data_IF_190079951217
#
_entry.id   IF_190079951217
#
_cell.length_a   1.000
_cell.length_b   1.000
_cell.length_c   1.000
_cell.angle_alpha   90.00
_cell.angle_beta   90.00
_cell.angle_gamma   90.00
#
_symmetry.space_group_name_H-M   'P 1'
#
loop_
_entity.id
_entity.type
_entity.pdbx_description
1 polymer ?
#
# COMPACT_ATOMS: atom_id res chain seq x y z
N UNK A 1 -10.90 17.30 -16.66
CA UNK A 1 -9.56 16.40 -15.97
C UNK A 1 -8.67 16.58 -17.05
N UNK A 2 -7.77 16.74 -17.13
CA UNK A 2 -6.84 17.00 -17.94
C UNK A 2 -5.10 16.24 -17.21
N UNK A 3 -4.73 15.76 -17.85
CA UNK A 3 -3.12 15.15 -17.44
C UNK A 3 -3.12 14.38 -16.02
N UNK A 4 -4.06 14.07 -15.50
CA UNK A 4 -4.28 13.40 -13.81
C UNK A 4 -5.16 14.42 -13.34
N UNK A 5 -4.97 15.40 -13.54
CA UNK A 5 -6.18 16.42 -12.52
C UNK A 5 -7.28 16.86 -13.11
N UNK A 6 -8.15 17.51 -11.87
CA UNK A 6 -9.17 18.97 -12.27
C UNK A 6 -8.19 20.07 -12.85
N UNK A 7 -8.07 20.58 -14.11
CA UNK A 7 -7.44 21.45 -14.39
C UNK A 7 -8.40 22.26 -15.82
N UNK A 8 -8.25 24.10 -15.03
CA UNK A 8 -8.76 24.63 -16.52
C UNK A 8 -8.36 24.49 -17.88
N UNK A 9 -8.87 24.82 -19.31
CA UNK A 9 -8.57 24.75 -20.21
C UNK A 9 -7.16 25.66 -20.64
N UNK A 10 -6.92 26.77 -19.95
CA UNK A 10 -5.35 27.39 -20.07
C UNK A 10 -4.42 26.64 -19.67
N UNK A 11 -4.42 25.92 -18.53
CA UNK A 11 -3.22 25.45 -17.73
C UNK A 11 -3.39 23.82 -18.42
N UNK A 12 -4.21 22.90 -19.25
CA UNK A 12 -4.00 22.10 -19.89
C UNK A 12 -3.31 22.72 -21.06
N UNK A 13 -3.68 23.93 -22.02
CA UNK A 13 -3.11 23.73 -23.01
C UNK A 13 -1.52 24.16 -23.09
N UNK A 14 -1.42 25.06 -21.76
CA UNK A 14 -0.03 25.03 -21.40
C UNK A 14 0.88 24.50 -21.15
N UNK A 15 0.23 23.09 -20.59
CA UNK A 15 0.97 22.13 -20.03
C UNK A 15 1.18 21.11 -21.05
N UNK A 16 0.33 21.15 -22.12
CA UNK A 16 1.07 20.28 -23.62
C UNK A 16 1.84 20.65 -24.20
N UNK A 17 1.61 22.12 -24.42
CA UNK A 17 2.91 22.38 -25.72
C UNK A 17 3.97 22.62 -24.61
N UNK A 18 4.19 23.19 -22.99
CA UNK A 18 5.40 23.05 -22.48
C UNK A 18 6.41 21.08 -22.75
N UNK A 19 5.37 20.22 -22.23
CA UNK A 19 5.62 19.17 -22.23
C UNK A 19 6.04 18.43 -23.73
N UNK A 20 5.77 18.56 -24.96
CA UNK A 20 5.26 18.41 -26.52
C UNK A 20 6.99 19.10 -27.16
N UNK A 21 7.01 20.16 -27.00
CA UNK A 21 8.07 20.88 -27.44
C UNK A 21 9.25 21.11 -26.16
N UNK A 22 9.12 20.41 -25.15
CA UNK A 22 10.74 20.29 -24.38
C UNK A 22 11.22 21.57 -23.92
N UNK A 23 9.85 22.95 -23.42
CA UNK A 23 10.25 24.10 -22.82
C UNK A 23 11.13 24.07 -21.43
N UNK A 24 12.21 24.77 -21.67
CA UNK A 24 12.64 25.42 -20.83
C UNK A 24 12.11 26.29 -20.09
N UNK A 25 12.21 26.83 -18.89
CA UNK A 25 12.11 28.38 -18.43
C UNK A 25 12.57 29.04 -17.19
N UNK A 26 12.57 30.17 -16.99
CA UNK A 26 13.43 30.56 -15.92
C UNK A 26 12.44 31.59 -15.19
N UNK A 27 12.43 31.22 -13.60
CA UNK A 27 12.01 32.56 -12.93
C UNK A 27 12.30 34.17 -13.76
N UNK A 28 10.95 34.64 -13.49
CA UNK A 28 10.90 36.41 -13.79
C UNK A 28 11.27 36.70 -11.89
N UNK A 29 10.78 36.01 -11.56
CA UNK A 29 10.69 36.80 -10.10
C UNK A 29 12.42 36.44 -9.45
N UNK A 30 12.77 35.49 -9.86
CA UNK A 30 14.39 34.64 -9.38
C UNK A 30 13.91 33.31 -7.97
N UNK A 31 13.00 34.36 -7.26
CA UNK A 31 12.77 33.34 -6.24
C UNK A 31 11.82 31.96 -6.31
N UNK A 32 11.32 32.03 -7.24
CA UNK A 32 10.50 30.47 -7.94
C UNK A 32 9.32 30.78 -7.09
N UNK A 33 9.05 31.86 -7.02
CA UNK A 33 7.69 32.17 -5.78
C UNK A 33 6.45 32.87 -6.43
N UNK A 34 6.81 33.12 -7.55
CA UNK A 34 5.68 33.91 -8.80
C UNK A 34 3.86 33.81 -8.11
N UNK A 35 3.24 34.48 -7.93
CA UNK A 35 1.77 34.26 -7.58
C UNK A 35 0.84 33.63 -8.85
N UNK A 36 0.29 32.68 -8.65
CA UNK A 36 -0.37 31.96 -9.60
C UNK A 36 -1.91 32.25 -9.55
N UNK A 37 -2.05 33.25 -9.72
CA UNK A 37 -3.97 33.60 -10.28
C UNK A 37 -4.40 33.57 -11.57
N UNK A 38 -5.54 33.61 -11.74
CA UNK A 38 -6.20 33.54 -13.30
C UNK A 38 -5.81 34.43 -13.91
N UNK A 39 -5.86 35.88 -13.48
CA UNK A 39 -5.11 37.30 -14.05
C UNK A 39 -3.64 36.99 -14.43
N UNK A 40 -2.61 36.60 -12.94
CA UNK A 40 -1.00 36.82 -13.33
C UNK A 40 -0.26 35.67 -14.18
N UNK A 41 -1.12 34.39 -14.41
CA UNK A 41 -0.46 33.27 -14.32
C UNK A 41 0.35 32.99 -15.90
N UNK A 42 -0.28 34.16 -16.81
CA UNK A 42 0.93 34.10 -17.59
C UNK A 42 2.34 34.86 -17.84
N UNK A 43 2.40 35.76 -16.41
CA UNK A 43 3.76 36.35 -16.21
C UNK A 43 4.47 35.64 -16.25
N UNK A 44 4.77 34.82 -15.08
CA UNK A 44 6.02 33.60 -15.18
C UNK A 44 5.53 32.17 -15.87
N UNK A 45 5.78 31.68 -16.82
CA UNK A 45 6.14 30.48 -17.16
C UNK A 45 6.61 29.67 -16.33
N UNK A 46 7.96 29.44 -16.05
CA UNK A 46 8.51 28.68 -15.08
C UNK A 46 7.57 27.99 -13.56
N UNK A 47 7.08 29.22 -13.05
CA UNK A 47 6.43 29.01 -11.86
C UNK A 47 4.70 27.89 -12.03
N UNK A 48 4.67 28.77 -13.29
CA UNK A 48 3.35 28.25 -13.47
C UNK A 48 3.45 26.36 -14.20
N UNK A 49 4.67 26.40 -14.71
CA UNK A 49 4.96 25.12 -14.77
C UNK A 49 5.19 24.47 -14.06
N UNK A 50 6.46 24.43 -12.53
CA UNK A 50 5.97 24.33 -11.32
C UNK A 50 4.73 23.90 -10.77
N UNK A 51 4.03 24.78 -10.79
CA UNK A 51 2.51 24.28 -10.06
C UNK A 51 1.43 23.67 -10.88
N UNK A 52 1.82 23.47 -11.94
CA UNK A 52 1.15 22.36 -12.75
C UNK A 52 1.66 20.60 -12.50
N UNK A 53 3.05 20.73 -12.02
CA UNK A 53 3.44 19.54 -11.67
C UNK A 53 3.10 19.64 -10.23
N UNK A 54 3.42 20.41 -9.30
CA UNK A 54 3.38 20.44 -7.95
C UNK A 54 1.48 20.16 -8.04
N UNK A 55 0.53 20.54 -8.48
CA UNK A 55 -0.61 20.18 -8.53
C UNK A 55 -0.96 18.93 -8.69
N UNK A 56 -0.23 17.71 -9.51
CA UNK A 56 0.03 16.86 -10.34
C UNK A 56 -0.65 16.17 -11.76
N UNK A 57 -0.16 16.73 -12.24
CA UNK A 57 -0.20 17.00 -13.99
C UNK A 57 0.84 15.99 -14.51
N UNK A 58 0.51 15.01 -14.89
CA UNK A 58 1.61 13.91 -15.32
C UNK A 58 2.36 14.24 -16.57
N UNK A 59 3.17 14.29 -16.95
CA UNK A 59 4.07 14.72 -18.22
C UNK A 59 3.61 13.72 -19.38
N UNK A 60 3.82 12.27 -18.87
CA UNK A 60 3.34 11.17 -19.82
C UNK A 60 2.23 10.56 -20.10
N UNK A 61 1.48 12.05 -19.73
CA UNK A 61 -0.64 11.69 -20.02
C UNK A 61 -0.44 12.80 -21.27
N UNK A 62 0.89 13.43 -21.93
CA UNK A 62 1.16 14.37 -22.72
C UNK A 62 1.56 13.06 -23.90
N UNK A 63 1.09 12.59 -25.30
CA UNK A 63 1.10 12.83 -26.26
C UNK A 63 2.80 13.18 -26.87
N UNK A 64 3.87 11.65 -27.44
CA UNK A 64 4.39 12.15 -28.45
C UNK A 64 4.20 13.00 -29.58
N UNK A 65 3.06 12.33 -29.76
CA UNK A 65 2.81 12.39 -31.51
C UNK A 65 1.39 13.41 -31.26
N UNK A 66 1.68 13.92 -32.36
CA UNK A 66 0.47 15.26 -32.49
C UNK A 66 -0.95 15.28 -33.13
N UNK A 67 -0.94 13.57 -33.08
CA UNK A 67 -2.23 13.22 -33.79
C UNK A 67 -3.53 14.02 -32.63
N UNK A 68 -4.76 14.15 -33.54
CA UNK A 68 -5.89 14.85 -32.70
C UNK A 68 -6.94 14.21 -32.62
N UNK A 69 -7.01 14.12 -30.78
CA UNK A 69 -8.07 13.18 -30.70
C UNK A 69 -7.76 12.28 -30.25
N UNK A 70 -7.48 11.72 -29.29
CA UNK A 70 -7.64 10.04 -28.62
C UNK A 70 -7.83 9.67 -26.96
N UNK A 71 -8.25 8.61 -26.89
CA UNK A 71 -8.62 8.17 -25.25
C UNK A 71 -7.24 7.33 -25.32
N UNK A 72 -6.32 8.11 -24.11
CA UNK A 72 -5.14 7.41 -23.45
C UNK A 72 -5.78 6.01 -22.97
N UNK A 73 -5.01 5.14 -23.06
CA UNK A 73 -5.47 3.77 -22.76
C UNK A 73 -4.29 4.03 -21.61
N UNK A 74 -3.61 4.51 -21.18
CA UNK A 74 -2.38 4.53 -20.66
C UNK A 74 -3.06 3.82 -19.32
N UNK A 75 -2.48 2.53 -18.42
CA UNK A 75 -3.14 2.03 -17.38
C UNK A 75 -3.32 3.38 -16.27
N UNK A 76 -1.75 3.77 -16.25
CA UNK A 76 -1.37 4.97 -15.03
C UNK A 76 -2.83 6.34 -15.16
N UNK A 77 -3.84 6.29 -16.43
CA UNK A 77 -4.67 7.27 -16.23
C UNK A 77 -6.28 6.45 -16.18
N UNK A 78 -6.28 5.23 -16.13
CA UNK A 78 -7.66 4.19 -15.41
C UNK A 78 -7.53 4.36 -13.52
N UNK A 79 -6.51 4.51 -13.18
CA UNK A 79 -5.89 4.45 -11.50
C UNK A 79 -6.65 5.31 -10.86
N UNK A 80 -6.52 6.80 -11.62
CA UNK A 80 -6.66 7.92 -11.03
C UNK A 80 -8.35 8.54 -11.17
N UNK A 81 -9.25 7.88 -12.00
CA UNK A 81 -10.12 8.21 -12.21
C UNK A 81 -11.23 8.74 -11.05
N UNK A 82 -11.19 9.49 -10.23
CA UNK A 82 -12.00 9.50 -9.01
C UNK A 82 -13.23 10.79 -9.53
N UNK A 83 -14.81 9.89 -9.50
CA UNK A 83 -15.83 10.29 -9.97
C UNK A 83 -16.30 11.03 -8.62
N UNK A 84 -16.07 12.46 -9.23
CA UNK A 84 -16.86 13.22 -8.42
C UNK A 84 -18.22 12.87 -9.12
N UNK A 85 -19.38 12.93 -8.65
CA UNK A 85 -20.52 12.96 -8.96
C UNK A 85 -21.46 14.07 -9.47
N UNK A 86 -20.87 14.37 -10.69
CA UNK A 86 -21.98 15.24 -10.85
C UNK A 86 -23.45 15.35 -11.36
N UNK A 87 -24.32 15.06 -10.45
CA UNK A 87 -25.56 15.01 -10.61
C UNK A 87 -25.93 15.61 -12.05
N UNK A 88 -26.07 15.33 -12.87
CA UNK A 88 -26.81 16.56 -13.91
C UNK A 88 -27.79 15.24 -14.78
N UNK A 89 -28.94 15.27 -14.01
CA UNK A 89 -30.38 14.96 -14.51
C UNK A 89 -30.37 15.47 -15.83
N UNK A 90 -30.21 14.32 -16.74
CA UNK A 90 -30.96 14.96 -18.61
C UNK A 90 -31.70 14.03 -18.79
N UNK A 91 -33.07 14.28 -18.90
CA UNK A 91 -34.19 13.41 -19.52
C UNK A 91 -33.50 13.21 -21.53
N UNK A 92 -33.83 11.96 -21.92
CA UNK A 92 -34.14 11.65 -23.16
C UNK A 92 -35.34 12.07 -24.06
N UNK A 93 -35.14 13.17 -25.14
CA UNK A 93 -35.98 13.11 -25.80
C UNK A 93 -35.91 12.34 -27.06
N UNK A 94 -36.56 11.73 -28.20
CA UNK A 94 -36.95 10.57 -28.79
C UNK A 94 -36.88 11.79 -30.16
N UNK A 95 -36.38 10.77 -30.82
CA UNK A 95 -37.10 10.58 -32.37
C UNK A 95 -36.07 11.80 -33.58
N UNK A 96 -35.83 11.39 -34.57
CA UNK A 96 -35.47 10.03 -35.36
C UNK A 96 -35.46 10.63 -36.84
N UNK A 97 -34.72 9.95 -37.78
CA UNK A 97 -34.62 9.11 -39.06
C UNK A 97 -33.65 10.04 -39.78
N UNK A 98 -33.58 8.58 -40.34
CA UNK A 98 -32.60 8.49 -42.02
C UNK A 98 -31.38 8.61 -42.20
N UNK A 99 -30.76 7.16 -42.99
CA UNK A 99 -31.51 6.42 -43.53
C UNK A 99 -29.78 5.59 -44.45
N UNK A 100 -29.87 4.27 -44.47
CA UNK A 100 -29.73 3.08 -45.64
C UNK A 100 -30.15 1.67 -45.09
N UNK A 101 -30.37 0.69 -46.00
CA UNK A 101 -30.77 -0.29 -45.70
C UNK A 101 -29.78 -0.77 -47.19
N UNK A 102 -29.53 -2.23 -46.91
CA UNK A 102 -29.51 -3.43 -47.68
C UNK A 102 -28.54 -4.62 -47.27
N UNK A 103 -28.81 -5.41 -46.37
CA UNK A 103 -29.40 -7.07 -47.06
C UNK A 103 -28.50 -7.57 -47.28
N UNK A 104 -27.85 -8.45 -47.00
CA UNK A 104 -28.29 -10.18 -47.58
C UNK A 104 -27.81 -10.98 -46.41
N UNK A 105 -28.69 -11.91 -45.76
CA UNK A 105 -28.39 -13.00 -44.60
C UNK A 105 -27.82 -13.87 -45.80
N UNK A 106 -26.90 -14.68 -44.20
CA UNK A 106 -27.37 -16.23 -44.04
C UNK A 106 -26.37 -16.67 -42.59
N UNK A 107 -27.25 -17.47 -42.40
CA UNK A 107 -27.30 -18.04 -41.02
C UNK A 107 -25.83 -18.44 -40.65
N UNK A 108 -25.52 -18.47 -39.21
CA UNK A 108 -24.53 -19.10 -39.03
C UNK A 108 -24.03 -18.69 -37.45
N UNK A 109 -24.48 -19.75 -36.34
CA UNK A 109 -24.77 -20.28 -35.22
C UNK A 109 -22.91 -19.77 -34.37
N UNK A 110 -23.28 -19.13 -33.44
CA UNK A 110 -22.36 -18.95 -32.73
C UNK A 110 -23.11 -18.23 -30.83
N UNK A 111 -23.15 -19.29 -29.92
CA UNK A 111 -23.40 -19.51 -28.61
C UNK A 111 -23.30 -18.27 -27.81
N UNK A 112 -24.74 -17.83 -27.19
CA UNK A 112 -24.42 -16.74 -25.97
C UNK A 112 -23.51 -17.31 -25.08
N UNK A 113 -22.64 -16.63 -24.73
CA UNK A 113 -22.05 -16.91 -23.78
C UNK A 113 -21.69 -15.29 -23.19
N UNK A 114 -22.53 -14.44 -22.83
CA UNK A 114 -22.27 -13.07 -23.02
C UNK A 114 -22.82 -13.29 -21.13
N UNK A 115 -22.32 -13.55 -20.73
CA UNK A 115 -22.22 -13.34 -18.91
C UNK A 115 -21.07 -12.44 -18.36
N UNK A 116 -20.25 -11.69 -18.72
CA UNK A 116 -19.13 -11.20 -18.07
C UNK A 116 -19.79 -10.01 -16.88
N UNK A 117 -19.61 -10.03 -15.86
CA UNK A 117 -20.01 -9.50 -14.95
C UNK A 117 -19.56 -8.13 -15.06
N UNK A 118 -20.10 -7.34 -15.39
CA UNK A 118 -19.49 -5.55 -15.56
C UNK A 118 -18.92 -5.13 -14.50
N UNK A 119 -17.89 -5.21 -14.70
CA UNK A 119 -16.86 -4.57 -13.59
C UNK A 119 -17.10 -3.38 -13.19
N UNK A 120 -17.22 -3.00 -12.22
CA UNK A 120 -17.76 -1.36 -11.54
C UNK A 120 -15.64 -0.82 -11.52
N UNK A 121 -15.84 0.17 -12.21
CA UNK A 121 -14.31 0.58 -12.34
C UNK A 121 -14.09 1.10 -11.66
N UNK A 122 -13.42 0.49 -10.25
CA UNK A 122 -12.96 0.81 -9.04
C UNK A 122 -11.66 1.73 -9.14
N UNK A 123 -11.07 2.93 -8.15
CA UNK A 123 -10.13 3.25 -8.52
C UNK A 123 -9.05 2.45 -7.84
N UNK A 124 -7.77 1.97 -8.61
CA UNK A 124 -6.77 1.48 -8.24
C UNK A 124 -6.76 1.20 -6.72
N UNK A 125 -6.63 2.74 -6.05
CA UNK A 125 -6.03 2.84 -4.99
C UNK A 125 -7.14 2.11 -3.91
N UNK A 126 -8.46 2.14 -4.29
CA UNK A 126 -9.47 1.85 -3.57
C UNK A 126 -9.28 0.02 -3.70
N UNK A 127 -9.08 -0.30 -4.79
CA UNK A 127 -9.20 -1.80 -4.92
C UNK A 127 -7.92 -2.81 -4.26
N UNK A 128 -7.02 -1.92 -4.05
CA UNK A 128 -5.54 -2.11 -3.12
C UNK A 128 -6.03 -2.23 -1.94
N UNK A 129 -6.77 -1.36 -0.91
CA UNK A 129 -7.76 -1.19 -0.10
C UNK A 129 -8.22 -2.39 0.20
N UNK A 130 -9.10 -2.53 -0.57
CA UNK A 130 -10.27 -3.81 -0.20
C UNK A 130 -9.44 -5.63 -0.55
N UNK A 131 -8.10 -5.55 -1.40
CA UNK A 131 -7.63 -6.46 -1.20
C UNK A 131 -6.87 -6.84 -0.24
N UNK A 132 -6.27 -5.29 0.39
CA UNK A 132 -5.41 -6.08 1.56
C UNK A 132 -5.50 -6.56 2.71
N UNK A 133 -6.45 -6.14 3.40
CA UNK A 133 -7.56 -7.05 4.26
C UNK A 133 -6.38 -7.41 5.60
N UNK A 134 -5.78 -6.20 6.00
CA UNK A 134 -4.97 -6.33 6.99
C UNK A 134 -5.29 -6.88 8.20
N UNK A 135 -6.27 -6.73 8.56
CA UNK A 135 -6.71 -7.73 9.93
C UNK A 135 -6.89 -9.41 9.78
N UNK A 136 -7.04 -9.84 8.56
CA UNK A 136 -6.77 -11.50 8.20
C UNK A 136 -5.13 -11.61 8.51
N UNK A 137 -4.48 -10.52 8.29
CA UNK A 137 -2.76 -10.77 8.35
C UNK A 137 -2.14 -10.67 9.91
N UNK A 138 -3.08 -10.18 11.03
CA UNK A 138 -2.60 -9.97 12.16
C UNK A 138 -3.26 -10.86 13.11
N UNK A 139 -4.94 -10.92 12.57
CA UNK A 139 -5.58 -12.02 13.74
C UNK A 139 -5.30 -13.35 13.22
N UNK A 140 -3.93 -13.54 13.56
CA UNK A 140 -3.17 -15.30 12.73
C UNK A 140 -4.09 -16.16 14.04
N UNK A 141 -4.72 -17.46 13.38
CA UNK A 141 -5.58 -18.44 14.47
C UNK A 141 -4.10 -19.03 15.62
N UNK A 142 -3.32 -19.16 15.34
CA UNK A 142 -1.52 -19.56 15.65
C UNK A 142 -1.91 -19.02 16.90
N UNK A 143 -1.96 -17.70 17.14
CA UNK A 143 -2.19 -16.65 18.26
C UNK A 143 -3.21 -16.70 19.29
N UNK A 144 -4.20 -17.31 19.31
CA UNK A 144 -5.37 -17.60 19.37
C UNK A 144 -5.43 -17.88 20.90
N UNK A 145 -5.39 -17.43 21.90
CA UNK A 145 -5.26 -18.35 23.23
C UNK A 145 -6.76 -18.68 23.56
N UNK A 146 -7.15 -20.21 23.46
CA UNK A 146 -9.08 -20.77 23.74
C UNK A 146 -8.75 -20.37 25.58
N UNK A 147 -9.53 -20.20 25.94
CA UNK A 147 -9.59 -20.22 27.20
C UNK A 147 -9.65 -21.63 27.95
N UNK A 148 -8.98 -22.12 28.88
CA UNK A 148 -8.81 -23.57 29.31
C UNK A 148 -9.98 -23.96 29.51
N UNK A 149 -11.29 -24.53 28.91
CA UNK A 149 -12.28 -25.60 29.41
C UNK A 149 -11.99 -26.87 29.46
N UNK A 150 -12.42 -27.00 30.59
CA UNK A 150 -11.83 -28.51 31.46
C UNK A 150 -11.95 -30.21 30.62
N UNK A 151 -12.50 -29.67 29.11
CA UNK A 151 -13.20 -30.67 28.29
C UNK A 151 -12.86 -30.53 26.99
N UNK A 152 -11.57 -29.89 26.82
CA UNK A 152 -10.97 -29.95 25.01
C UNK A 152 -10.00 -30.70 25.06
N UNK A 153 -9.80 -31.82 24.14
CA UNK A 153 -8.90 -33.01 23.18
C UNK A 153 -7.53 -31.76 23.13
N UNK A 154 -6.38 -32.87 23.50
CA UNK A 154 -4.99 -32.29 23.21
C UNK A 154 -4.82 -31.29 22.77
N UNK A 155 -4.59 -30.12 23.00
CA UNK A 155 -4.38 -28.55 22.40
C UNK A 155 -2.93 -29.26 21.12
N UNK A 156 -2.45 -28.53 20.30
CA UNK A 156 -1.59 -29.33 19.41
C UNK A 156 -0.42 -28.07 20.29
N UNK A 157 1.16 -29.20 20.46
CA UNK A 157 1.66 -28.42 20.91
C UNK A 157 2.30 -26.62 20.92
N UNK A 158 2.81 -26.04 21.79
CA UNK A 158 2.65 -24.49 22.01
C UNK A 158 3.41 -24.67 20.60
N UNK A 159 4.85 -25.25 20.56
CA UNK A 159 5.88 -25.05 19.22
C UNK A 159 5.14 -25.52 17.99
N UNK A 160 4.08 -26.05 18.19
CA UNK A 160 3.22 -25.94 16.53
C UNK A 160 2.53 -25.14 16.55
N UNK A 161 1.71 -24.47 17.54
CA UNK A 161 1.09 -23.43 16.79
C UNK A 161 1.97 -22.09 16.41
N UNK A 162 2.93 -22.03 17.04
CA UNK A 162 3.94 -20.82 16.96
C UNK A 162 4.48 -21.01 14.99
N UNK A 163 4.88 -22.46 15.12
CA UNK A 163 5.18 -22.80 13.70
C UNK A 163 4.09 -22.59 12.54
N UNK A 164 2.55 -22.71 13.08
CA UNK A 164 1.75 -22.68 11.97
C UNK A 164 1.39 -21.11 11.80
N UNK A 165 1.97 -20.43 12.43
CA UNK A 165 2.16 -18.67 12.34
C UNK A 165 2.82 -18.45 10.72
N UNK A 166 3.60 -19.31 10.37
CA UNK A 166 4.61 -18.99 9.48
C UNK A 166 3.99 -19.47 8.29
N UNK A 167 3.27 -20.70 8.71
CA UNK A 167 2.45 -21.19 7.47
C UNK A 167 1.14 -19.77 6.78
N UNK A 168 0.91 -19.28 8.27
CA UNK A 168 -0.56 -18.55 8.28
C UNK A 168 -0.01 -17.13 6.77
N UNK A 169 1.16 -16.35 7.59
CA UNK A 169 1.86 -15.28 6.83
C UNK A 169 2.16 -15.55 5.55
N UNK A 170 2.76 -16.44 4.83
CA UNK A 170 3.23 -17.13 4.18
C UNK A 170 1.84 -17.33 3.12
N UNK A 171 0.57 -17.62 3.61
CA UNK A 171 -0.48 -18.16 2.92
C UNK A 171 -1.08 -16.46 2.45
N UNK A 172 -1.32 -15.70 3.98
CA UNK A 172 -2.15 -14.19 3.56
C UNK A 172 -1.02 -13.52 2.36
N UNK A 173 0.15 -13.47 2.65
CA UNK A 173 1.37 -12.84 1.15
C UNK A 173 0.90 -13.15 0.01
N UNK A 174 1.18 -14.72 0.12
CA UNK A 174 1.02 -15.18 -1.60
C UNK A 174 -0.62 -15.10 -2.13
N UNK A 175 -1.97 -14.81 -1.26
CA UNK A 175 -2.99 -14.80 -1.32
C UNK A 175 -3.23 -13.46 -1.60
N UNK A 176 -2.58 -12.69 -0.74
CA UNK A 176 -2.51 -11.11 -1.47
C UNK A 176 -1.87 -10.43 -2.72
N UNK A 177 -0.75 -11.75 -2.89
CA UNK A 177 -0.11 -11.41 -4.16
C UNK A 177 -0.95 -11.90 -5.38
N UNK A 178 -1.75 -12.43 -5.04
CA UNK A 178 -2.45 -13.11 -6.40
C UNK A 178 -3.60 -12.52 -6.61
N UNK A 179 -4.05 -11.51 -5.74
CA UNK A 179 -5.39 -10.76 -5.75
C UNK A 179 -4.91 -9.21 -6.42
N UNK A 180 -3.87 -9.25 -6.52
CA UNK A 180 -3.31 -7.61 -7.21
C UNK A 180 -3.32 -7.66 -8.28
N UNK A 181 -3.94 -6.72 -8.99
CA UNK A 181 -4.41 -5.80 -10.75
C UNK A 181 -3.64 -6.76 -11.75
N UNK A 182 -2.03 -6.72 -11.51
CA UNK A 182 -1.17 -6.93 -12.07
C UNK A 182 -0.48 -8.10 -11.66
N UNK A 183 -0.97 -9.03 -11.51
CA UNK A 183 -0.60 -10.55 -11.32
C UNK A 183 -0.56 -11.23 -12.30
N UNK A 184 -1.48 -11.15 -13.09
CA UNK A 184 -1.06 -12.03 -14.52
C UNK A 184 0.21 -11.09 -15.98
N UNK A 185 0.67 -10.17 -15.36
CA UNK A 185 1.32 -9.59 -16.36
C UNK A 185 2.41 -9.91 -15.91
N UNK A 186 2.97 -10.90 -15.03
CA UNK A 186 4.10 -11.73 -14.62
C UNK A 186 4.46 -12.75 -14.52
N UNK A 187 5.74 -13.79 -14.85
CA UNK A 187 5.25 -15.52 -14.16
C UNK A 187 5.17 -15.30 -12.37
N UNK A 188 4.65 -16.56 -12.32
CA UNK A 188 4.68 -16.35 -10.71
C UNK A 188 5.94 -17.08 -10.31
N UNK A 189 6.68 -17.33 -10.71
CA UNK A 189 8.25 -17.78 -10.51
C UNK A 189 8.81 -16.03 -9.82
N UNK A 190 8.57 -15.29 -10.96
CA UNK A 190 8.76 -14.15 -10.45
C UNK A 190 8.29 -13.63 -8.70
N UNK A 191 7.38 -13.60 -9.00
CA UNK A 191 6.12 -13.38 -7.67
C UNK A 191 6.53 -14.01 -6.56
N UNK A 192 7.06 -15.20 -6.66
CA UNK A 192 7.55 -15.86 -5.77
C UNK A 192 9.12 -15.95 -5.11
N UNK A 193 9.83 -14.79 -6.28
CA UNK A 193 11.40 -14.30 -6.14
C UNK A 193 11.02 -12.88 -4.65
N UNK A 194 9.85 -12.32 -5.39
CA UNK A 194 9.90 -10.87 -4.62
C UNK A 194 9.09 -11.13 -3.30
N UNK A 195 8.22 -12.17 -3.19
CA UNK A 195 7.60 -12.87 -1.95
C UNK A 195 8.78 -13.04 -1.04
N UNK A 196 9.63 -14.17 -1.46
CA UNK A 196 11.17 -14.31 -0.73
C UNK A 196 12.17 -13.52 -0.18
N UNK A 197 12.09 -12.20 -1.01
CA UNK A 197 12.67 -11.47 -0.59
C UNK A 197 12.83 -9.92 0.34
N UNK A 198 11.31 -10.04 0.24
CA UNK A 198 10.65 -9.18 0.62
C UNK A 198 9.49 -8.84 1.99
N UNK A 199 9.74 -10.61 2.01
CA UNK A 199 8.09 -10.92 2.68
C UNK A 199 8.60 -10.21 4.32
N UNK A 200 9.61 -10.41 4.69
CA UNK A 200 10.23 -9.38 5.96
C UNK A 200 9.68 -8.06 6.19
N UNK A 201 9.70 -7.48 5.15
CA UNK A 201 9.39 -5.75 5.22
C UNK A 201 8.16 -5.46 4.81
N UNK A 202 7.39 -6.56 4.48
CA UNK A 202 5.93 -6.61 4.31
C UNK A 202 5.29 -7.17 5.58
N UNK A 203 5.75 -7.33 5.99
CA UNK A 203 5.26 -7.71 7.73
C UNK A 203 5.73 -6.41 8.20
N UNK A 204 6.40 -6.18 8.60
CA UNK A 204 7.00 -5.21 9.77
C UNK A 204 6.28 -4.11 9.30
N UNK A 205 5.95 -3.69 7.90
CA UNK A 205 5.31 -2.52 7.20
C UNK A 205 4.03 -2.41 7.50
N UNK A 206 3.44 -4.11 7.30
CA UNK A 206 1.74 -4.12 8.24
C UNK A 206 2.01 -3.81 9.24
N UNK A 207 2.53 -4.39 10.35
CA UNK A 207 2.57 -4.63 11.59
C UNK A 207 2.23 -3.01 12.15
N UNK A 208 3.27 -2.47 11.93
CA UNK A 208 3.36 -1.07 12.16
C UNK A 208 2.37 0.02 11.55
N UNK A 209 1.74 -0.23 10.61
CA UNK A 209 0.34 0.23 9.97
C UNK A 209 -0.93 -0.08 11.08
N UNK A 210 -1.21 -1.12 10.84
CA UNK A 210 -1.87 -1.68 11.98
C UNK A 210 -1.94 -1.32 13.36
N UNK A 211 -1.06 -0.82 14.17
CA UNK A 211 -0.60 -0.87 15.56
C UNK A 211 -0.85 1.15 15.80
N UNK A 212 -0.36 1.62 14.63
CA UNK A 212 -0.76 3.16 14.07
C UNK A 212 -2.18 3.63 14.24
N UNK A 213 -2.68 2.81 12.94
CA UNK A 213 -4.20 3.18 12.90
C UNK A 213 -5.34 2.78 14.02
N UNK A 214 -4.90 1.71 14.94
CA UNK A 214 -5.85 1.42 16.45
C UNK A 214 -4.93 2.11 17.52
N UNK A 215 -4.30 2.71 17.48
CA UNK A 215 -3.71 3.60 18.28
C UNK A 215 -4.35 5.13 18.04
N UNK A 216 -5.22 5.74 17.50
CA UNK A 216 -5.60 6.73 17.36
C UNK A 216 -6.88 6.73 17.83
N UNK A 217 -7.55 5.34 17.89
CA UNK A 217 -8.45 5.45 18.48
C UNK A 217 -8.96 5.33 19.81
N UNK A 218 -7.58 5.40 20.31
CA UNK A 218 -7.59 5.43 21.93
C UNK A 218 -6.72 7.34 22.72
N UNK A 219 -7.78 8.03 22.32
CA UNK A 219 -7.38 9.53 23.20
C UNK A 219 -6.66 10.06 22.44
N UNK A 220 -7.15 11.40 21.72
CA UNK A 220 -7.17 12.73 21.00
C UNK A 220 -7.03 13.88 22.60
N UNK A 221 -7.27 13.44 23.81
CA UNK A 221 -7.36 13.89 25.16
C UNK A 221 -6.63 13.53 26.12
N UNK A 222 -5.89 12.70 26.44
CA UNK A 222 -4.87 12.97 27.51
C UNK A 222 -3.30 13.14 27.32
N UNK A 223 -3.20 14.32 27.40
CA UNK A 223 -1.57 14.55 27.70
C UNK A 223 -1.23 14.66 28.83
N UNK A 224 0.17 13.30 29.34
CA UNK A 224 0.78 13.70 30.28
C UNK A 224 -0.32 12.74 31.86
N UNK A 225 0.29 11.44 32.07
CA UNK A 225 0.12 11.21 33.88
C UNK A 225 1.46 10.44 33.40
N UNK A 226 2.84 10.30 33.85
CA UNK A 226 3.28 9.90 34.86
C UNK A 226 2.58 9.74 36.16
N UNK A 227 1.97 8.32 35.91
CA UNK A 227 1.65 7.69 37.48
C UNK A 227 1.10 5.79 37.22
N UNK A 228 2.20 4.63 37.89
CA UNK A 228 1.98 3.90 37.98
C UNK A 228 0.42 3.57 37.48
N UNK A 229 -0.24 2.61 36.89
CA UNK A 229 -1.51 1.78 36.35
C UNK A 229 -0.74 0.26 36.25
N UNK A 230 -0.73 -0.21 36.97
CA UNK A 230 -0.56 -1.62 36.81
C UNK A 230 -1.03 -2.41 35.12
N UNK A 231 -0.71 -2.48 34.26
CA UNK A 231 -1.42 -3.32 33.40
C UNK A 231 -2.05 -2.58 32.02
N UNK A 232 -0.97 -1.76 31.37
CA UNK A 232 -0.97 -1.31 29.73
C UNK A 232 -0.63 -2.75 28.90
N UNK A 233 -1.95 -3.19 28.63
CA UNK A 233 -1.77 -4.56 27.80
C UNK A 233 -1.50 -4.07 26.35
N UNK A 234 -1.03 -2.48 26.09
CA UNK A 234 -0.88 -2.05 24.94
C UNK A 234 0.32 -1.43 24.34
N UNK A 235 0.60 -1.85 23.03
CA UNK A 235 2.14 -1.38 22.67
C UNK A 235 2.30 -0.11 22.80
N UNK A 236 4.14 0.07 23.53
CA UNK A 236 4.59 0.79 23.99
C UNK A 236 5.39 1.59 22.46
N UNK A 237 5.30 2.97 22.20
CA UNK A 237 5.62 3.38 20.86
C UNK A 237 7.27 4.00 21.62
N UNK A 238 7.35 4.22 22.49
CA UNK A 238 8.60 4.94 23.14
C UNK A 238 9.21 3.78 23.78
N UNK A 239 9.21 2.60 24.57
CA UNK A 239 9.54 1.94 25.42
C UNK A 239 9.75 0.26 25.32
N UNK A 240 11.09 0.31 24.65
CA UNK A 240 11.38 -1.14 24.32
C UNK A 240 11.30 -2.07 25.66
N UNK A 241 11.60 -1.95 26.46
CA UNK A 241 11.37 -2.64 27.22
C UNK A 241 10.08 -3.06 27.89
N UNK A 242 8.98 -2.09 27.98
CA UNK A 242 7.65 -2.15 28.30
C UNK A 242 7.09 -3.49 27.01
N UNK A 243 7.67 -2.83 25.87
CA UNK A 243 7.30 -3.79 24.87
C UNK A 243 7.79 -5.59 24.89
N UNK A 244 9.72 -5.67 25.80
CA UNK A 244 9.48 -6.57 25.75
C UNK A 244 8.75 -7.59 27.01
N UNK A 245 8.44 -6.95 28.13
CA UNK A 245 7.60 -7.40 29.34
C UNK A 245 6.04 -8.00 29.07
N UNK A 246 5.44 -7.48 27.79
CA UNK A 246 4.39 -7.05 27.22
C UNK A 246 4.39 -8.93 26.62
N UNK A 247 5.68 -8.51 25.58
CA UNK A 247 5.66 -10.39 24.45
C UNK A 247 6.26 -11.32 25.67
N UNK A 248 6.61 -11.10 26.44
CA UNK A 248 6.94 -12.14 27.85
C UNK A 248 5.48 -12.86 28.27
N UNK A 249 4.83 -11.50 28.82
CA UNK A 249 3.26 -11.94 29.21
C UNK A 249 2.75 -13.00 27.76
N UNK A 250 2.63 -12.34 27.10
CA UNK A 250 1.66 -12.66 26.00
C UNK A 250 2.38 -13.88 25.15
N UNK A 251 3.49 -13.96 25.31
CA UNK A 251 4.48 -15.84 24.78
C UNK A 251 4.36 -16.82 26.41
N UNK A 252 4.05 -15.96 27.33
CA UNK A 252 3.90 -16.95 28.78
C UNK A 252 2.53 -17.73 28.75
N UNK A 253 1.39 -16.81 27.60
CA UNK A 253 0.09 -17.01 28.06
C UNK A 253 -0.09 -18.13 26.27
N UNK A 254 0.48 -17.68 25.58
CA UNK A 254 0.74 -18.76 24.58
C UNK A 254 1.56 -20.09 24.46
N UNK A 255 2.52 -20.42 25.24
CA UNK A 255 3.49 -21.20 25.85
C UNK A 255 2.10 -21.85 27.21
N UNK A 256 1.37 -21.59 27.25
CA UNK A 256 0.83 -22.22 29.02
C UNK A 256 1.70 -22.37 30.14
N UNK A 257 2.80 -21.56 30.03
CA UNK A 257 3.82 -21.74 31.12
C UNK A 257 4.68 -20.59 31.31
N UNK A 258 5.29 -20.10 32.50
CA UNK A 258 5.93 -18.88 32.34
C UNK A 258 7.26 -18.98 31.89
N UNK A 259 7.57 -18.07 31.54
CA UNK A 259 8.91 -17.86 30.44
C UNK A 259 9.97 -16.78 31.44
N UNK A 260 11.02 -17.27 31.59
CA UNK A 260 11.65 -16.41 32.37
C UNK A 260 12.20 -14.77 31.17
N UNK A 261 11.75 -13.85 31.79
CA UNK A 261 12.50 -12.57 31.17
C UNK A 261 13.48 -12.36 30.17
N UNK A 262 14.65 -13.06 30.92
CA UNK A 262 15.73 -13.36 30.69
C UNK A 262 16.05 -13.85 29.16
N UNK A 263 15.23 -14.72 28.74
CA UNK A 263 15.08 -15.53 27.84
C UNK A 263 14.55 -14.36 26.87
N UNK A 264 13.75 -13.96 27.22
CA UNK A 264 12.85 -13.03 26.19
C UNK A 264 13.78 -12.01 25.63
N UNK A 265 14.48 -11.11 26.56
CA UNK A 265 15.76 -10.14 26.01
C UNK A 265 16.48 -10.94 25.36
N UNK A 266 17.14 -12.17 25.84
CA UNK A 266 18.17 -12.43 24.86
C UNK A 266 17.95 -12.60 23.47
N UNK A 267 16.74 -13.19 23.53
CA UNK A 267 16.68 -14.24 22.28
C UNK A 267 15.64 -12.83 20.90
N UNK A 268 14.51 -12.21 21.58
CA UNK A 268 13.93 -11.34 21.01
C UNK A 268 14.38 -9.40 21.34
N UNK A 269 15.15 -9.48 22.23
CA UNK A 269 15.29 -7.98 22.82
C UNK A 269 15.96 -7.20 21.23
N UNK A 270 16.71 -7.56 20.61
CA UNK A 270 17.32 -6.89 19.66
C UNK A 270 16.46 -6.43 18.21
N UNK A 271 15.82 -7.56 17.93
CA UNK A 271 14.22 -6.95 17.10
C UNK A 271 13.20 -6.38 18.15
N UNK A 272 13.04 -6.24 19.38
CA UNK A 272 11.84 -5.38 19.96
C UNK A 272 12.22 -4.31 19.87
N UNK A 273 13.54 -4.20 20.13
CA UNK A 273 14.22 -2.49 20.13
C UNK A 273 14.19 -1.67 18.73
N UNK A 274 14.42 -2.61 17.47
CA UNK A 274 14.50 -2.36 16.28
C UNK A 274 13.39 -1.86 15.75
N UNK A 275 12.04 -2.60 16.35
CA UNK A 275 10.36 -2.59 15.74
C UNK A 275 9.93 -1.21 16.43
N UNK A 276 10.12 -1.46 17.88
CA UNK A 276 9.74 -0.11 18.61
C UNK A 276 10.59 1.72 18.06
N UNK A 277 11.80 1.13 17.57
CA UNK A 277 11.98 1.98 16.84
C UNK A 277 11.56 2.90 15.52
N UNK A 278 11.25 1.50 14.76
CA UNK A 278 10.58 1.52 13.80
C UNK A 278 9.35 1.91 13.85
N UNK A 279 8.17 1.93 14.66
CA UNK A 279 6.98 2.20 15.18
C UNK A 279 6.92 3.55 15.48
N UNK A 280 7.14 3.93 16.23
CA UNK A 280 7.76 5.29 16.76
C UNK A 280 7.82 6.31 15.76
N UNK A 281 8.89 5.92 14.99
CA UNK A 281 9.15 6.94 13.51
C UNK A 281 8.11 6.56 12.86
N UNK A 282 7.45 5.43 12.20
CA UNK A 282 6.19 5.62 11.68
C UNK A 282 4.70 6.21 11.91
N UNK A 283 4.50 6.15 13.27
CA UNK A 283 3.57 6.86 13.85
C UNK A 283 3.97 8.57 13.82
N UNK A 284 4.69 9.00 13.14
CA UNK A 284 5.33 10.57 13.08
C UNK A 284 4.51 10.36 11.60
N UNK A 285 5.24 9.63 10.58
CA UNK A 285 4.55 10.36 9.54
C UNK A 285 3.30 10.10 8.91
N UNK A 286 2.70 9.78 10.22
CA UNK A 286 0.60 10.08 9.89
C UNK A 286 0.58 9.54 8.15
N UNK A 287 0.42 8.24 8.37
CA UNK A 287 0.57 7.09 6.63
C UNK A 287 -1.29 7.01 6.80
N UNK A 288 -1.67 7.19 5.47
CA UNK A 288 -2.73 7.03 5.38
C UNK A 288 -3.02 5.87 4.69
N UNK A 289 -4.09 5.23 4.68
CA UNK A 289 -4.62 3.98 4.00
C UNK A 289 -4.01 3.76 2.76
N UNK A 290 -4.37 4.33 1.89
CA UNK A 290 -4.10 4.66 0.66
C UNK A 290 -2.63 5.01 0.46
N UNK A 291 -1.57 5.79 1.51
CA UNK A 291 -0.44 5.51 1.10
C UNK A 291 0.56 4.41 1.53
N UNK A 292 -0.47 3.70 2.68
CA UNK A 292 0.24 2.32 3.29
C UNK A 292 -0.12 1.36 1.93
N UNK A 293 -0.83 0.93 1.46
CA UNK A 293 -1.29 0.16 0.27
C UNK A 293 -0.04 0.56 -1.05
N UNK A 294 -0.10 1.56 -1.35
CA UNK A 294 1.18 2.31 -2.63
C UNK A 294 2.17 2.01 -1.77
N UNK A 295 2.68 2.03 -0.34
CA UNK A 295 4.25 1.98 -0.18
C UNK A 295 4.01 0.15 -0.26
N UNK A 296 3.22 -0.42 0.56
CA UNK A 296 3.25 -1.82 0.68
C UNK A 296 3.46 -2.52 -1.10
N UNK A 297 2.74 -2.22 -1.83
CA UNK A 297 2.94 -2.20 -3.26
C UNK A 297 4.10 -2.17 -3.81
N UNK A 298 5.07 -0.64 -3.48
CA UNK A 298 6.58 -0.68 -4.12
C UNK A 298 7.11 -1.44 -3.18
N UNK A 299 7.53 -2.02 -1.80
CA UNK A 299 7.75 -2.61 -1.22
C UNK A 299 7.97 -4.16 -2.23
N UNK A 300 6.67 -4.79 -2.09
CA UNK A 300 7.09 -6.02 -3.16
C UNK A 300 7.84 -6.19 -4.37
N UNK A 301 7.10 -5.02 -4.87
CA UNK A 301 8.06 -4.74 -6.78
C UNK A 301 9.52 -3.89 -6.46
N UNK A 302 9.76 -4.08 -5.28
CA UNK A 302 11.00 -3.65 -5.10
C UNK A 302 12.33 -4.10 -5.49
N UNK A 303 12.84 -4.50 -6.83
CA UNK A 303 13.74 -5.47 -7.28
C UNK A 303 15.14 -5.07 -6.58
N UNK A 304 15.66 -5.89 -6.37
CA UNK A 304 17.62 -5.99 -6.13
C UNK A 304 18.49 -6.37 -7.06
N UNK A 305 18.87 -5.88 -7.27
CA UNK A 305 20.25 -6.55 -8.34
C UNK A 305 21.29 -7.13 -8.08
N UNK A 306 21.61 -7.87 -6.77
CA UNK A 306 21.91 -8.20 -5.95
C UNK A 306 21.62 -9.90 -5.68
N UNK A 307 20.44 -9.86 -6.15
CA UNK A 307 19.71 -11.30 -5.62
C UNK A 307 20.00 -12.39 -6.95
N UNK A 308 20.90 -13.38 -7.19
CA UNK A 308 21.57 -14.33 -8.21
C UNK A 308 19.99 -15.12 -8.51
N UNK A 309 18.59 -14.25 -9.35
CA UNK A 309 18.17 -15.27 -9.96
C UNK A 309 18.79 -16.59 -10.81
N UNK A 310 18.33 -17.72 -10.02
CA UNK A 310 19.28 -19.11 -11.00
C UNK A 310 18.35 -19.67 -11.53
N UNK A 311 17.05 -19.20 -11.50
CA UNK A 311 15.97 -20.17 -12.60
C UNK A 311 15.73 -19.86 -13.68
N UNK A 312 15.67 -20.70 -14.77
CA UNK A 312 15.38 -20.64 -15.82
C UNK A 312 15.22 -19.59 -16.89
N UNK A 313 16.46 -20.28 -18.05
CA UNK A 313 16.23 -19.20 -19.28
C UNK A 313 16.91 -18.08 -19.21
N UNK A 314 17.97 -17.91 -19.40
CA UNK A 314 18.80 -16.37 -19.02
C UNK A 314 18.39 -15.12 -19.81
N UNK A 315 17.33 -15.42 -20.91
CA UNK A 315 17.13 -15.11 -22.32
C UNK A 315 15.87 -13.90 -21.74
N UNK A 316 15.07 -14.01 -20.77
CA UNK A 316 14.29 -13.10 -20.74
C UNK A 316 13.87 -12.30 -19.36
N UNK A 317 15.05 -12.69 -18.55
CA UNK A 317 15.13 -11.82 -17.37
C UNK A 317 15.37 -10.21 -17.18
N UNK A 318 16.04 -9.51 -18.41
CA UNK A 318 16.36 -8.09 -18.22
C UNK A 318 14.41 -7.71 -18.90
N UNK A 319 13.85 -8.79 -19.53
CA UNK A 319 12.54 -7.95 -20.03
C UNK A 319 11.79 -8.45 -18.38
N UNK A 320 11.66 -9.58 -18.09
CA UNK A 320 10.73 -9.34 -16.64
C UNK A 320 11.44 -7.88 -15.75
N UNK A 321 12.43 -7.94 -15.55
CA UNK A 321 13.04 -6.87 -14.90
C UNK A 321 12.88 -5.55 -15.43
N UNK A 322 12.64 -5.32 -16.48
CA UNK A 322 11.61 -3.96 -16.72
C UNK A 322 10.57 -3.71 -16.81
N UNK A 323 9.50 -4.95 -16.92
CA UNK A 323 8.07 -5.02 -16.16
C UNK A 323 8.07 -4.83 -14.63
N UNK A 324 8.55 -5.29 -14.09
CA UNK A 324 8.60 -5.62 -12.31
C UNK A 324 8.82 -3.71 -12.32
N UNK A 325 9.76 -2.97 -12.85
CA UNK A 325 10.23 -1.76 -12.21
C UNK A 325 9.17 -0.86 -13.04
N UNK A 326 8.32 -1.40 -14.33
CA UNK A 326 7.61 -0.27 -14.48
C UNK A 326 6.29 -0.46 -13.68
N UNK A 327 6.04 -1.51 -13.45
CA UNK A 327 4.54 -1.67 -12.40
C UNK A 327 5.02 -1.17 -11.17
N UNK A 328 6.35 -1.22 -10.79
CA UNK A 328 6.53 -0.49 -9.24
C UNK A 328 6.51 1.00 -9.75
N UNK A 329 7.08 1.91 -10.67
CA UNK A 329 6.82 3.09 -11.15
C UNK A 329 5.67 3.36 -11.39
N UNK A 330 4.51 2.59 -11.55
CA UNK A 330 3.05 2.91 -11.26
C UNK A 330 2.21 3.30 -9.73
N UNK A 331 2.72 2.44 -9.08
CA UNK A 331 2.71 3.10 -7.30
C UNK A 331 3.38 3.71 -6.89
N UNK A 332 4.59 4.04 -7.26
CA UNK A 332 5.72 5.39 -6.99
C UNK A 332 5.10 6.63 -7.44
N UNK A 333 4.13 6.51 -8.70
CA UNK A 333 3.43 8.11 -9.04
C UNK A 333 2.19 8.38 -8.41
N UNK A 334 1.47 6.99 -8.16
CA UNK A 334 0.16 7.15 -7.30
C UNK A 334 0.19 7.93 -5.91
N UNK A 335 1.29 7.48 -5.23
CA UNK A 335 1.80 7.23 -3.64
C UNK A 335 2.46 9.11 -4.24
N UNK A 336 2.77 9.40 -4.86
CA UNK A 336 3.87 10.83 -5.42
C UNK A 336 2.70 11.85 -5.34
N UNK A 337 1.37 11.49 -6.34
CA UNK A 337 -0.45 12.44 -6.55
C UNK A 337 -0.80 12.15 -5.22
N UNK A 338 -0.66 11.62 -4.78
CA UNK A 338 -1.23 11.15 -3.32
C UNK A 338 -1.24 11.93 -2.54
N UNK A 339 0.45 12.26 -2.22
CA UNK A 339 0.84 12.79 -1.10
C UNK A 339 1.00 14.38 -0.94
N UNK A 340 0.79 14.76 -2.58
CA UNK A 340 0.53 16.14 -3.45
C UNK A 340 -0.36 16.68 -3.16
N UNK A 341 -1.59 15.53 -3.14
CA UNK A 341 -2.84 16.10 -3.01
C UNK A 341 -3.37 16.10 -1.18
N UNK A 342 -2.97 16.39 -0.66
CA UNK A 342 -3.14 15.70 0.76
C UNK A 342 -1.92 16.20 1.51
N UNK A 343 -1.57 17.56 1.41
CA UNK A 343 -1.00 18.52 2.09
C UNK A 343 -0.90 18.66 4.33
N UNK A 344 -1.26 17.96 4.48
CA UNK A 344 -1.59 17.41 6.02
C UNK A 344 -0.78 16.03 6.02
N UNK A 345 -0.75 15.10 5.10
CA UNK A 345 -0.54 14.00 5.41
C UNK A 345 1.19 13.51 5.45
N UNK A 346 1.88 12.53 4.99
CA UNK A 346 3.00 12.08 5.08
C UNK A 346 3.82 13.09 3.97
N UNK A 347 5.28 13.52 4.07
CA UNK A 347 6.05 13.74 3.05
C UNK A 347 6.73 12.51 2.35
N UNK A 348 7.06 12.93 1.32
CA UNK A 348 7.70 11.85 0.07
C UNK A 348 8.96 11.51 1.19
N UNK A 349 10.12 12.86 1.79
CA UNK A 349 11.05 13.12 2.32
C UNK A 349 11.01 12.02 3.41
N UNK A 350 9.80 11.66 4.51
CA UNK A 350 9.82 11.20 5.61
C UNK A 350 9.51 9.38 5.48
N UNK A 351 9.01 9.05 4.13
CA UNK A 351 8.91 8.09 4.02
C UNK A 351 10.13 7.13 3.19
N UNK A 352 11.28 7.67 2.75
CA UNK A 352 12.26 7.50 1.63
C UNK A 352 13.55 7.81 2.82
N UNK A 353 13.48 8.44 4.41
CA UNK A 353 14.02 8.36 5.28
C UNK A 353 14.23 7.19 6.29
N UNK A 354 12.40 6.71 6.60
CA UNK A 354 12.11 5.49 6.84
C UNK A 354 12.32 4.29 6.17
N UNK A 355 12.16 4.09 5.43
CA UNK A 355 12.34 2.70 4.03
C UNK A 355 13.76 2.11 5.06
N UNK A 356 15.16 2.59 4.92
CA UNK A 356 16.44 2.19 5.69
C UNK A 356 16.35 1.73 7.23
N UNK A 357 15.38 2.27 7.51
CA UNK A 357 15.03 1.77 9.25
C UNK A 357 14.39 0.72 8.64
N UNK A 358 13.16 0.29 8.12
CA UNK A 358 11.86 -0.79 7.69
C UNK A 358 13.49 -1.96 7.47
N UNK A 359 14.36 -1.59 6.54
CA UNK A 359 15.09 -2.53 5.76
C UNK A 359 16.37 -2.88 7.01
N UNK A 360 16.87 -2.63 8.02
CA UNK A 360 17.80 -2.51 9.30
C UNK A 360 16.88 -3.70 10.45
N UNK A 361 15.37 -3.34 10.25
CA UNK A 361 14.49 -4.20 11.38
C UNK A 361 14.43 -5.85 10.40
N UNK A 362 14.00 -5.26 9.04
CA UNK A 362 14.04 -6.80 8.58
C UNK A 362 14.89 -7.22 8.57
N UNK A 363 15.94 -7.00 8.29
CA UNK A 363 17.68 -8.20 8.11
C UNK A 363 17.51 -8.40 10.02
N UNK A 364 17.06 -8.19 11.22
CA UNK A 364 16.77 -8.71 12.24
C UNK A 364 16.04 -9.73 12.26
N UNK A 365 14.89 -9.54 11.81
CA UNK A 365 13.58 -10.28 11.31
C UNK A 365 14.41 -11.72 10.37
N UNK A 366 14.75 -11.18 9.52
CA UNK A 366 15.28 -12.39 8.76
C UNK A 366 15.80 -13.74 9.56
N UNK A 367 17.09 -13.02 10.28
CA UNK A 367 17.95 -13.80 10.74
C UNK A 367 16.93 -14.59 12.52
N UNK A 368 16.12 -13.74 12.60
CA UNK A 368 15.35 -14.53 14.04
C UNK A 368 14.65 -15.19 13.72
N UNK A 369 13.98 -16.37 14.65
CA UNK A 369 13.33 -17.85 15.06
C UNK A 369 12.01 -17.16 15.34
N UNK A 370 11.70 -16.03 15.81
CA UNK A 370 10.23 -15.40 16.21
C UNK A 370 9.20 -14.08 15.57
N UNK A 371 9.78 -14.75 13.76
CA UNK A 371 8.76 -13.82 12.90
C UNK A 371 7.43 -13.40 13.32
N UNK A 372 6.86 -13.98 14.40
CA UNK A 372 5.48 -13.61 14.90
C UNK A 372 5.55 -12.43 16.08
N UNK A 373 6.86 -12.19 16.38
CA UNK A 373 7.05 -11.11 17.36
C UNK A 373 6.25 -9.72 17.05
N UNK A 374 6.52 -8.79 15.91
CA UNK A 374 5.49 -7.87 15.37
C UNK A 374 3.81 -8.32 16.02
N UNK A 375 3.31 -9.06 14.71
CA UNK A 375 2.37 -9.42 15.50
C UNK A 375 1.70 -9.29 16.92
N UNK A 376 2.60 -10.54 17.35
CA UNK A 376 2.08 -10.87 19.13
C UNK A 376 2.05 -9.76 19.23
N UNK A 377 3.24 -8.41 19.59
CA UNK A 377 3.24 -7.32 20.68
C UNK A 377 1.80 -6.47 19.58
N UNK A 378 1.41 -6.54 18.39
CA UNK A 378 0.58 -5.19 17.98
C UNK A 378 -0.89 -6.07 18.03
N UNK A 379 -1.24 -7.33 18.65
CA UNK A 379 -2.31 -8.06 18.50
C UNK A 379 -3.25 -6.91 19.92
N UNK A 380 -4.39 -6.46 19.80
CA UNK A 380 -4.98 -6.20 20.78
C UNK A 380 -5.79 -7.07 22.04
N UNK A 381 -5.68 -7.64 23.24
CA UNK A 381 -5.78 -8.64 23.94
C UNK A 381 -7.53 -9.34 24.24
N UNK A 382 -8.45 -8.21 23.70
CA UNK A 382 -9.98 -8.50 23.54
C UNK A 382 -9.95 -9.49 22.08
N UNK A 383 -9.37 -9.40 21.72
CA UNK A 383 -9.23 -10.31 20.32
C UNK A 383 -8.59 -11.74 21.02
N UNK A 384 -8.09 -11.96 21.92
CA UNK A 384 -7.60 -13.08 21.92
C UNK A 384 -8.55 -13.81 22.40
N UNK A 385 -9.45 -14.02 23.13
CA UNK A 385 -11.10 -14.80 23.22
C UNK A 385 -12.00 -14.77 21.83
N UNK A 386 -11.98 -15.81 21.70
CA UNK A 386 -12.62 -15.92 20.00
C UNK A 386 -14.12 -15.69 19.80
N UNK A 387 -14.08 -13.97 19.80
CA UNK A 387 -15.76 -13.47 19.72
C UNK A 387 -15.60 -13.51 17.97
N UNK A 388 -15.90 -14.65 17.42
CA UNK A 388 -16.10 -14.98 15.73
C UNK A 388 -17.42 -15.99 16.56
N UNK A 389 -18.27 -15.61 16.82
CA UNK A 389 -19.51 -16.53 17.09
C UNK A 389 -20.61 -15.65 17.78
N UNK A 390 -21.13 -14.20 16.72
CA UNK A 390 -23.07 -13.70 16.47
C UNK A 390 -23.52 -13.62 15.59
#
# INVERSE_FOLDING_TARGET
>A
MHYGIYTCEGCKGFFKRTVQNKRIYSCVGADGACPMTKEHRNRCQFCRFQKCLQRGMVLEAVREDRMPGGRNGSTVYSLYKLRCRKARHRPPLRDSISLCKNTADVEGRLADYDDCPRAKNKNLIQELIEIDQIEKLIDLRGLRIFPIDDNCEELDPACQRLSRIGDEIVEQLVEWTKMLPFYGELPVEVHTHLLTQRWAELVLLSACFYSCSNATHVSDDTVVSTTTIEGDEEVSFLDSSANIRLLQKRLSAVMGKPIPLEHVIKEAGPLVEKFTTLLYSFSKMRITTEAYVCIKAITLFHYSKTSDWSGTSHLDKPQFLQKVTLIQDQFVKALQIHLIQNEEAARLSDILTWLPMLHSASSVLLHSKMFYVPFLICKNPHRFAGQDDQ
#
